data_IF_283860674381
#
_entry.id   IF_283860674381
#
_cell.length_a   1.000
_cell.length_b   1.000
_cell.length_c   1.000
_cell.angle_alpha   90.00
_cell.angle_beta   90.00
_cell.angle_gamma   90.00
#
_symmetry.space_group_name_H-M   'P 1'
#
loop_
_entity.id
_entity.type
_entity.pdbx_description
1 polymer ?
#
# COMPACT_ATOMS: atom_id res chain seq x y z
N UNK A 1 28.33 -12.56 0.06
CA UNK A 1 27.08 -11.41 -0.55
C UNK A 1 26.08 -10.47 -0.10
N UNK A 2 27.01 -9.75 0.92
CA UNK A 2 25.87 -8.88 2.00
C UNK A 2 24.45 -8.52 1.27
N UNK A 3 23.56 -8.68 1.07
CA UNK A 3 22.64 -8.34 0.73
C UNK A 3 22.30 -6.90 1.58
N UNK A 4 22.84 -5.64 1.13
CA UNK A 4 23.06 -4.25 1.74
C UNK A 4 21.48 -4.19 2.69
N UNK A 5 21.47 -4.30 3.84
CA UNK A 5 20.21 -4.13 4.13
C UNK A 5 19.81 -2.87 4.71
N UNK A 6 19.97 -2.11 3.70
CA UNK A 6 19.58 -0.41 3.71
C UNK A 6 18.47 -0.34 3.31
N UNK A 7 17.63 -0.60 4.81
CA UNK A 7 16.20 -0.64 4.82
C UNK A 7 16.00 1.54 4.47
N UNK A 8 15.04 1.02 3.60
CA UNK A 8 14.69 2.79 2.23
C UNK A 8 13.94 3.54 3.69
N UNK A 9 14.88 4.45 4.05
CA UNK A 9 14.54 5.43 4.89
C UNK A 9 13.07 5.80 4.98
N UNK A 10 12.96 6.24 3.92
CA UNK A 10 11.59 6.72 3.30
C UNK A 10 10.55 5.75 3.47
N UNK A 11 10.75 4.35 3.19
CA UNK A 11 9.60 3.32 3.68
C UNK A 11 9.53 3.10 5.10
N UNK A 12 10.81 3.25 5.92
CA UNK A 12 10.71 2.91 7.41
C UNK A 12 10.18 3.84 8.03
N UNK A 13 10.43 5.09 7.41
CA UNK A 13 9.69 6.49 7.84
C UNK A 13 8.31 6.17 7.42
N UNK A 14 7.59 5.92 6.31
CA UNK A 14 6.27 5.21 6.46
C UNK A 14 5.59 4.71 7.07
N UNK A 15 6.60 3.33 7.25
CA UNK A 15 5.66 1.99 8.23
C UNK A 15 5.59 2.85 9.83
N UNK A 16 6.64 3.55 10.24
CA UNK A 16 6.95 4.39 11.12
C UNK A 16 4.90 5.30 11.86
N UNK A 17 5.00 6.39 10.54
CA UNK A 17 4.25 7.37 10.26
C UNK A 17 2.63 6.88 9.69
N UNK A 18 2.56 5.22 8.93
CA UNK A 18 1.39 5.00 8.12
C UNK A 18 0.64 4.73 9.31
N UNK A 19 0.34 4.39 10.07
CA UNK A 19 -0.88 4.57 11.52
C UNK A 19 -0.93 5.86 12.15
N UNK A 20 -0.18 6.86 11.75
CA UNK A 20 -0.56 8.53 11.75
C UNK A 20 -0.48 9.27 10.82
N UNK A 21 -0.72 8.45 9.48
CA UNK A 21 -0.97 9.15 8.43
C UNK A 21 -2.46 9.54 8.37
N UNK A 22 -2.98 10.93 8.27
CA UNK A 22 -4.48 11.44 7.96
C UNK A 22 -4.70 11.39 6.54
N UNK A 23 -4.95 10.23 6.31
CA UNK A 23 -5.03 9.78 4.71
C UNK A 23 -6.27 10.85 4.37
N UNK A 24 -5.55 11.62 2.95
CA UNK A 24 -7.11 12.30 2.29
C UNK A 24 -7.70 11.68 1.71
N UNK A 25 -9.21 11.12 1.85
CA UNK A 25 -10.35 10.08 1.58
C UNK A 25 -11.11 11.20 0.82
N UNK A 26 -10.91 12.64 0.41
CA UNK A 26 -11.41 13.27 -0.84
C UNK A 26 -10.66 12.88 -2.39
N UNK A 27 -8.77 12.88 -1.82
CA UNK A 27 -7.98 12.18 -3.30
C UNK A 27 -7.85 11.01 -3.63
N UNK A 28 -7.85 9.97 -2.58
CA UNK A 28 -7.77 8.63 -2.41
C UNK A 28 -8.49 7.53 -3.82
N UNK A 29 -7.79 7.32 -4.28
CA UNK A 29 -8.46 6.09 -5.19
C UNK A 29 -9.76 5.31 -4.66
N UNK A 30 -10.72 5.01 -5.30
CA UNK A 30 -12.12 4.53 -4.77
C UNK A 30 -11.60 3.04 -4.68
N UNK A 31 -11.94 2.42 -3.62
CA UNK A 31 -12.02 1.04 -3.15
C UNK A 31 -12.78 0.23 -4.36
N UNK A 32 -11.70 -0.54 -5.34
CA UNK A 32 -12.21 -1.48 -6.27
C UNK A 32 -13.32 -2.92 -5.06
N UNK A 33 -12.09 -2.98 -3.97
CA UNK A 33 -12.90 -4.23 -3.70
C UNK A 33 -13.02 -4.23 -2.10
N UNK A 34 -14.38 -3.41 -1.86
CA UNK A 34 -15.26 -2.88 -0.29
C UNK A 34 -15.76 -4.00 0.17
N UNK A 35 -16.04 -5.37 -0.80
CA UNK A 35 -16.49 -6.63 -0.14
C UNK A 35 -15.37 -7.39 1.15
N UNK A 36 -14.01 -6.75 0.84
CA UNK A 36 -13.20 -7.73 1.56
C UNK A 36 -11.98 -6.68 2.01
N UNK A 37 -11.94 -5.79 1.37
CA UNK A 37 -10.74 -4.65 1.94
C UNK A 37 -11.67 -3.53 2.27
N UNK A 38 -11.63 -3.20 3.67
CA UNK A 38 -11.92 -1.87 4.04
C UNK A 38 -11.40 -0.97 3.85
N UNK A 39 -12.17 0.08 3.68
CA UNK A 39 -11.69 1.67 2.36
C UNK A 39 -10.31 1.97 3.72
N UNK A 40 -10.17 2.09 4.66
CA UNK A 40 -8.87 2.51 5.52
C UNK A 40 -7.90 1.53 5.29
N UNK A 41 -8.04 0.24 4.95
CA UNK A 41 -6.79 -0.90 4.36
C UNK A 41 -6.42 -0.26 3.03
N UNK A 42 -7.28 0.09 2.36
CA UNK A 42 -7.29 0.57 0.93
C UNK A 42 -6.68 1.75 0.96
N UNK A 43 -6.75 2.46 1.67
CA UNK A 43 -6.12 3.97 1.57
C UNK A 43 -4.87 3.66 2.06
N UNK A 44 -4.40 3.07 2.80
CA UNK A 44 -3.20 2.65 3.43
C UNK A 44 -2.30 2.29 2.43
N UNK A 45 -2.95 0.94 1.75
CA UNK A 45 -2.47 0.49 0.25
C UNK A 45 -2.14 1.08 -0.46
N UNK A 46 -2.94 2.02 -1.09
CA UNK A 46 -2.62 3.10 -2.34
C UNK A 46 -1.71 4.29 -1.99
N UNK A 47 -1.53 4.54 -0.66
CA UNK A 47 -0.22 5.31 -0.36
C UNK A 47 1.28 4.42 -0.34
N UNK A 48 0.77 3.24 0.16
CA UNK A 48 2.13 2.41 -0.10
C UNK A 48 2.77 1.75 -1.64
N UNK A 49 1.41 2.19 -2.63
CA UNK A 49 1.74 2.01 -3.82
C UNK A 49 1.77 3.07 -4.60
N UNK A 50 2.03 4.05 -4.56
CA UNK A 50 2.59 5.37 -4.36
C UNK A 50 4.05 5.69 -4.07
N UNK A 51 4.83 4.61 -3.31
CA UNK A 51 6.02 4.72 -3.53
C UNK A 51 6.96 3.80 -4.71
N UNK A 52 7.66 4.35 -5.32
CA UNK A 52 7.96 3.62 -7.03
C UNK A 52 8.71 2.07 -6.69
N UNK A 53 9.07 1.30 -5.53
CA UNK A 53 8.98 0.13 -5.25
C UNK A 53 8.12 -0.88 -5.22
N UNK A 54 6.70 -0.40 -4.59
CA UNK A 54 5.49 -0.24 -4.57
C UNK A 54 4.35 -0.69 -5.63
N UNK A 55 4.81 0.25 -6.74
CA UNK A 55 4.08 0.63 -7.76
C UNK A 55 3.26 -0.69 -8.65
N UNK A 56 4.33 -1.90 -8.72
CA UNK A 56 4.01 -3.22 -9.05
C UNK A 56 2.92 -4.04 -8.23
N UNK A 57 2.67 -3.44 -7.03
CA UNK A 57 1.39 -4.35 -6.08
C UNK A 57 0.11 -3.95 -6.67
N UNK A 58 0.26 -2.22 -7.39
CA UNK A 58 -1.13 -2.46 -7.79
C UNK A 58 -1.47 -3.30 -9.05
N UNK A 59 -0.43 -3.51 -9.57
CA UNK A 59 -1.07 -4.48 -10.79
C UNK A 59 -1.06 -5.67 -10.54
N UNK A 60 -0.34 -6.36 -9.35
CA UNK A 60 -0.55 -7.91 -8.58
C UNK A 60 -1.83 -8.00 -8.06
N UNK A 61 -2.47 -6.72 -7.85
CA UNK A 61 -3.81 -6.46 -6.70
C UNK A 61 -4.62 -6.42 -7.86
N UNK A 62 -4.79 -5.93 -9.19
CA UNK A 62 -5.56 -6.12 -10.37
C UNK A 62 -5.79 -7.28 -11.54
N UNK A 63 -4.32 -7.88 -11.05
CA UNK A 63 -4.22 -8.85 -11.81
C UNK A 63 -4.35 -10.02 -11.02
N UNK A 64 -4.29 -10.10 -9.32
CA UNK A 64 -4.37 -11.35 -8.80
C UNK A 64 -5.64 -11.29 -7.93
N UNK A 65 -7.07 -10.40 -7.57
CA UNK A 65 -7.63 -10.01 -6.43
C UNK A 65 -8.29 -11.39 -5.70
N UNK A 66 -8.03 -12.46 -6.39
CA UNK A 66 -8.67 -14.02 -5.47
C UNK A 66 -7.53 -14.29 -4.18
N UNK A 67 -6.41 -13.79 -5.47
CA UNK A 67 -5.60 -14.59 -4.54
C UNK A 67 -5.29 -14.10 -3.47
N UNK A 68 -5.19 -12.34 -2.95
CA UNK A 68 -5.25 -11.39 -2.00
C UNK A 68 -6.26 -12.13 -0.67
N UNK A 69 -7.33 -12.29 -1.21
CA UNK A 69 -8.59 -12.93 -0.25
C UNK A 69 -8.51 -13.73 0.63
N UNK A 70 -7.28 -14.84 -0.01
CA UNK A 70 -7.16 -15.74 0.97
C UNK A 70 -6.32 -15.50 2.12
#
# INVERSE_FOLDING_TARGET
MDADKRINHDEYQFFLRAHTLTIDHETQFSNPFPAWLDNNRWDQMSELIRMPDYRFLRDLFDQFPKDWKE
#
